data_IF_457328125822
#
_entry.id   IF_457328125822
#
_cell.length_a   1.000
_cell.length_b   1.000
_cell.length_c   1.000
_cell.angle_alpha   90.00
_cell.angle_beta   90.00
_cell.angle_gamma   90.00
#
_symmetry.space_group_name_H-M   'P 1'
#
loop_
_entity.id
_entity.type
_entity.pdbx_description
1 polymer ?
#
# COMPACT_ATOMS: atom_id res chain seq x y z
N UNK A 1 0.47 21.83 20.91
CA UNK A 1 1.62 21.77 20.78
C UNK A 1 2.13 23.12 19.79
N UNK A 2 3.31 23.63 20.05
CA UNK A 2 4.01 24.77 19.61
C UNK A 2 4.80 23.89 18.58
N UNK A 3 4.91 23.88 17.35
CA UNK A 3 6.22 23.35 16.51
C UNK A 3 7.15 25.16 16.27
N UNK A 4 8.41 24.29 16.48
CA UNK A 4 9.17 25.40 16.36
C UNK A 4 9.24 25.58 15.02
N UNK A 5 9.97 26.39 14.09
CA UNK A 5 10.85 27.07 13.33
C UNK A 5 11.51 25.45 12.47
N UNK A 6 12.16 25.04 12.76
CA UNK A 6 12.96 23.86 12.69
C UNK A 6 12.03 22.73 11.99
N UNK A 7 10.84 22.29 12.96
CA UNK A 7 9.74 21.30 12.69
C UNK A 7 9.19 21.68 11.35
N UNK A 8 9.13 22.69 11.59
CA UNK A 8 7.94 23.60 9.76
C UNK A 8 9.28 23.54 8.77
N UNK A 9 10.06 23.53 9.16
CA UNK A 9 11.53 23.27 7.77
C UNK A 9 11.36 22.24 7.39
N UNK A 10 11.67 20.99 8.51
CA UNK A 10 11.45 19.42 7.99
C UNK A 10 10.68 19.10 7.18
N UNK A 11 9.02 19.81 7.68
CA UNK A 11 7.92 19.35 6.94
C UNK A 11 8.10 20.07 5.86
N UNK A 12 8.11 21.34 5.84
CA UNK A 12 8.02 22.13 4.13
C UNK A 12 8.79 21.13 3.43
N UNK A 13 10.60 20.94 3.62
CA UNK A 13 11.01 20.20 3.01
C UNK A 13 10.47 18.78 2.41
N UNK A 14 10.04 18.05 3.38
CA UNK A 14 10.16 16.65 2.88
C UNK A 14 9.06 16.82 2.03
N UNK A 15 7.85 17.90 2.38
CA UNK A 15 6.79 18.01 1.09
C UNK A 15 7.64 18.24 0.04
N UNK A 16 8.35 19.33 -0.15
CA UNK A 16 8.63 19.81 -1.50
C UNK A 16 9.66 18.58 -1.87
N UNK A 17 10.39 18.09 -1.58
CA UNK A 17 11.48 16.85 -2.00
C UNK A 17 10.38 15.72 -2.46
N UNK A 18 9.10 15.28 -2.24
CA UNK A 18 8.06 14.21 -2.24
C UNK A 18 7.40 14.58 -3.56
N UNK A 19 7.10 16.00 -3.80
CA UNK A 19 6.21 16.38 -4.48
C UNK A 19 7.15 17.12 -5.67
N UNK A 20 8.41 17.29 -5.66
CA UNK A 20 9.42 17.44 -6.79
C UNK A 20 10.10 15.97 -7.40
N UNK A 21 10.02 14.95 -6.50
CA UNK A 21 10.26 13.83 -6.93
C UNK A 21 8.76 12.95 -8.01
N UNK A 22 8.19 13.75 -7.58
CA UNK A 22 6.21 13.16 -8.05
C UNK A 22 6.34 13.74 -9.70
N UNK A 23 6.44 15.27 -9.49
CA UNK A 23 6.70 15.96 -11.07
C UNK A 23 7.66 15.15 -11.86
N UNK A 24 8.83 15.60 -11.13
CA UNK A 24 10.61 14.52 -12.08
C UNK A 24 9.99 13.12 -12.80
N UNK A 25 9.40 12.25 -11.82
CA UNK A 25 9.14 10.50 -12.20
C UNK A 25 7.97 11.07 -12.90
N UNK A 26 6.88 11.08 -12.54
CA UNK A 26 5.42 11.64 -13.88
C UNK A 26 6.06 12.15 -15.34
N UNK A 27 6.62 13.05 -15.23
CA UNK A 27 6.96 13.45 -16.95
C UNK A 27 7.79 12.54 -17.81
N UNK A 28 8.38 11.48 -16.98
CA UNK A 28 9.72 10.09 -17.50
C UNK A 28 8.27 9.16 -17.85
N UNK A 29 7.48 9.05 -16.98
CA UNK A 29 6.13 7.70 -17.44
C UNK A 29 5.30 7.85 -18.42
N UNK A 30 5.16 8.87 -19.13
CA UNK A 30 3.94 9.66 -19.30
C UNK A 30 3.68 8.69 -21.03
N UNK A 31 4.64 7.69 -21.32
CA UNK A 31 4.76 7.23 -22.96
C UNK A 31 3.67 6.01 -23.06
N UNK A 32 2.99 5.38 -21.71
CA UNK A 32 2.00 4.53 -21.91
C UNK A 32 1.97 3.78 -20.70
N UNK A 33 0.03 3.93 -20.65
CA UNK A 33 -0.48 2.69 -19.25
C UNK A 33 0.68 1.46 -18.66
N UNK A 34 1.12 1.21 -20.53
CA UNK A 34 1.29 -0.39 -20.42
C UNK A 34 2.95 0.29 -19.30
N UNK A 35 3.88 1.12 -19.99
CA UNK A 35 4.85 1.27 -19.33
C UNK A 35 4.81 1.62 -17.65
N UNK A 36 3.69 2.34 -17.62
CA UNK A 36 3.72 2.59 -16.34
C UNK A 36 3.72 1.56 -15.15
N UNK A 37 2.64 0.49 -15.54
CA UNK A 37 2.41 -0.86 -14.70
C UNK A 37 3.56 -2.08 -15.00
N UNK A 38 3.54 -2.44 -16.12
CA UNK A 38 4.61 -3.44 -16.05
C UNK A 38 6.19 -2.83 -16.44
N UNK A 39 6.80 -1.85 -16.64
CA UNK A 39 7.99 -1.38 -16.88
C UNK A 39 9.23 -2.23 -16.92
N UNK A 40 8.75 -2.94 -18.17
CA UNK A 40 10.04 -3.54 -18.80
C UNK A 40 10.48 -4.74 -17.93
N UNK A 41 9.93 -5.36 -17.15
CA UNK A 41 10.74 -6.49 -16.63
C UNK A 41 11.74 -5.74 -15.60
N UNK A 42 12.50 -5.12 -15.45
CA UNK A 42 13.14 -4.30 -15.32
C UNK A 42 13.64 -3.20 -13.81
N UNK A 43 12.60 -3.24 -13.00
CA UNK A 43 13.01 -3.19 -11.44
C UNK A 43 13.54 -3.64 -10.77
N UNK A 44 15.15 -3.12 -10.04
CA UNK A 44 15.55 -3.70 -9.16
C UNK A 44 14.61 -4.27 -8.35
N UNK A 45 15.14 -5.61 -7.85
CA UNK A 45 14.17 -6.18 -6.68
C UNK A 45 14.18 -4.87 -5.53
N UNK A 46 15.32 -4.63 -4.98
CA UNK A 46 15.27 -3.43 -3.56
C UNK A 46 13.82 -2.77 -3.56
N UNK A 47 14.03 -1.73 -5.04
CA UNK A 47 13.08 -0.82 -5.00
C UNK A 47 11.53 -1.62 -4.99
N UNK A 48 11.43 -2.49 -5.36
CA UNK A 48 9.84 -3.19 -5.45
C UNK A 48 9.43 -4.07 -4.02
N UNK A 49 10.63 -4.50 -3.21
CA UNK A 49 10.85 -4.33 -1.82
C UNK A 49 9.95 -3.18 -0.68
N UNK A 50 10.91 -2.15 -0.85
CA UNK A 50 10.86 -0.82 -0.55
C UNK A 50 9.40 -0.23 -0.83
N UNK A 51 8.86 0.19 -2.28
CA UNK A 51 8.25 0.16 -2.71
C UNK A 51 6.33 -0.82 -1.76
N UNK A 52 6.38 -1.92 -1.63
CA UNK A 52 5.80 -3.51 -0.84
C UNK A 52 5.69 -2.86 0.29
N UNK A 53 6.69 -2.51 1.31
CA UNK A 53 7.21 -1.69 2.41
C UNK A 53 5.92 -0.81 2.82
N UNK A 54 6.89 0.11 2.02
CA UNK A 54 6.48 1.52 2.12
C UNK A 54 4.16 1.51 2.06
N UNK A 55 3.94 0.76 1.50
CA UNK A 55 2.55 0.70 1.11
C UNK A 55 1.17 -0.15 1.99
N UNK A 56 2.37 -1.00 2.77
CA UNK A 56 1.77 -2.12 3.80
C UNK A 56 1.60 -0.65 4.57
N UNK A 57 2.70 -0.25 5.16
CA UNK A 57 3.17 0.71 6.06
C UNK A 57 1.84 1.91 6.35
N UNK A 58 1.22 2.01 7.26
CA UNK A 58 0.68 3.47 7.80
C UNK A 58 0.79 4.41 8.89
N UNK A 59 0.25 5.35 9.22
CA UNK A 59 -0.10 5.93 10.23
C UNK A 59 -1.10 4.82 11.49
N UNK A 60 -1.89 4.25 10.85
CA UNK A 60 -2.65 3.19 11.96
C UNK A 60 -1.72 2.40 12.67
N UNK A 61 -0.86 2.06 11.77
CA UNK A 61 0.30 1.25 12.19
C UNK A 61 1.31 1.35 13.03
N UNK A 62 2.04 2.63 12.86
CA UNK A 62 2.61 3.40 13.73
C UNK A 62 2.38 3.79 15.12
N UNK A 63 0.92 4.49 14.45
CA UNK A 63 0.12 4.64 16.19
C UNK A 63 -0.33 3.65 17.16
N UNK A 64 -1.29 2.70 16.19
CA UNK A 64 -1.93 1.69 16.78
C UNK A 64 -1.06 0.51 17.32
N UNK A 65 -0.14 -0.01 16.84
CA UNK A 65 1.25 -1.20 17.34
C UNK A 65 1.64 -0.62 18.98
N UNK A 66 2.62 0.52 18.85
CA UNK A 66 2.80 1.06 20.38
C UNK A 66 1.96 0.97 20.96
N UNK A 67 0.72 2.08 20.85
CA UNK A 67 -0.42 1.96 21.89
C UNK A 67 -0.87 0.56 22.24
N UNK A 68 -1.28 0.03 21.13
CA UNK A 68 -1.90 -1.88 21.60
C UNK A 68 -0.86 -2.66 22.47
N UNK A 69 0.16 -2.48 21.84
CA UNK A 69 1.28 -3.16 22.87
C UNK A 69 1.50 -2.80 24.33
N UNK A 70 1.05 -1.31 24.61
CA UNK A 70 1.27 -0.40 25.94
C UNK A 70 0.04 -0.97 26.85
N UNK A 71 -0.74 -0.64 26.14
CA UNK A 71 -2.15 -0.80 27.28
C UNK A 71 -2.71 -2.04 27.35
N UNK A 72 -2.09 -2.95 25.98
CA UNK A 72 -3.22 -4.76 26.27
C UNK A 72 -1.44 -5.15 26.33
N UNK A 73 -1.30 -6.02 25.27
CA UNK A 73 -0.42 -6.94 24.88
C UNK A 73 0.16 -7.18 23.88
N UNK A 74 1.06 -8.45 23.80
CA UNK A 74 1.75 -8.83 22.45
C UNK A 74 1.33 -9.61 21.16
N UNK A 75 -0.10 -9.71 21.68
CA UNK A 75 -0.89 -9.96 20.45
C UNK A 75 -0.91 -9.57 19.36
N UNK A 76 -0.45 -8.39 19.03
CA UNK A 76 -0.51 -7.86 17.72
C UNK A 76 0.52 -7.75 16.88
N UNK A 77 1.36 -8.53 17.74
CA UNK A 77 2.61 -8.86 16.81
C UNK A 77 2.40 -10.27 15.71
N UNK A 78 1.62 -11.31 16.67
CA UNK A 78 1.67 -12.37 16.16
C UNK A 78 0.29 -11.91 14.84
N UNK A 79 -0.24 -11.43 14.93
CA UNK A 79 -0.94 -10.59 13.65
C UNK A 79 -0.13 -10.27 12.54
N UNK A 80 1.02 -9.50 13.22
CA UNK A 80 1.65 -8.89 12.50
C UNK A 80 2.48 -10.10 11.48
N UNK A 81 3.19 -11.32 12.23
CA UNK A 81 3.79 -12.25 11.67
C UNK A 81 2.68 -13.16 11.02
N UNK A 82 1.72 -13.52 11.20
CA UNK A 82 0.56 -13.93 10.25
C UNK A 82 0.48 -13.29 8.86
N UNK A 83 0.49 -12.17 9.04
CA UNK A 83 0.44 -11.51 7.92
C UNK A 83 1.45 -11.31 6.57
N UNK A 84 2.77 -11.45 7.16
CA UNK A 84 4.49 -12.15 6.74
C UNK A 84 4.29 -13.51 6.02
N UNK A 85 3.29 -14.33 6.76
CA UNK A 85 2.92 -15.71 6.02
C UNK A 85 1.92 -15.86 5.26
N UNK A 86 1.20 -14.79 5.18
CA UNK A 86 0.31 -14.67 4.34
C UNK A 86 0.57 -14.15 2.75
N UNK A 87 1.50 -13.27 3.29
CA UNK A 87 2.34 -13.15 1.94
C UNK A 87 3.25 -13.83 1.24
N UNK A 88 3.64 -14.60 2.33
CA UNK A 88 4.54 -15.77 1.45
C UNK A 88 3.48 -16.75 0.88
N UNK A 89 2.96 -16.90 1.67
CA UNK A 89 1.68 -17.93 1.21
C UNK A 89 1.22 -17.52 -0.12
N UNK A 90 0.67 -16.13 -0.28
CA UNK A 90 0.26 -15.63 -1.70
C UNK A 90 1.36 -15.12 -2.77
N UNK A 91 2.37 -15.02 -2.42
CA UNK A 91 3.85 -15.20 -3.27
C UNK A 91 4.04 -16.65 -3.71
N UNK A 92 4.07 -17.64 -3.17
CA UNK A 92 3.93 -19.06 -3.80
C UNK A 92 3.26 -19.43 -4.68
N UNK A 93 1.61 -18.99 -3.85
CA UNK A 93 0.38 -19.75 -4.60
C UNK A 93 -0.06 -18.64 -5.84
N UNK A 94 -0.33 -17.60 -5.35
CA UNK A 94 -1.13 -16.98 -6.38
C UNK A 94 -0.30 -16.62 -7.29
N UNK A 95 1.17 -15.93 -7.28
CA UNK A 95 1.82 -15.32 -7.95
C UNK A 95 2.32 -16.09 -9.51
N UNK A 96 2.29 -17.22 -9.09
CA UNK A 96 2.99 -18.11 -10.34
C UNK A 96 1.71 -18.64 -11.23
N UNK A 97 0.03 -18.27 -10.68
CA UNK A 97 -1.14 -18.41 -11.39
C UNK A 97 -1.89 -17.10 -12.30
N UNK A 98 -1.05 -15.80 -11.88
CA UNK A 98 -1.27 -14.72 -12.07
C UNK A 98 -0.16 -14.67 -13.56
N UNK A 99 1.25 -15.07 -13.20
CA UNK A 99 2.39 -15.12 -14.39
C UNK A 99 1.50 -16.10 -15.47
N UNK A 100 0.82 -17.50 -15.31
CA UNK A 100 1.10 -18.16 -15.85
C UNK A 100 -0.98 -18.35 -16.66
N UNK A 101 -1.58 -17.38 -15.73
CA UNK A 101 -3.07 -17.17 -16.54
C UNK A 101 -2.33 -15.47 -17.76
N UNK A 102 -1.19 -14.89 -17.47
CA UNK A 102 -0.98 -13.67 -18.25
C UNK A 102 -2.04 -12.27 -18.06
N UNK A 103 -2.21 -12.30 -16.32
CA UNK A 103 -3.17 -11.45 -16.01
C UNK A 103 -2.43 -10.46 -15.06
N UNK A 104 -3.01 -9.25 -15.17
CA UNK A 104 -1.89 -8.20 -14.17
C UNK A 104 -2.77 -7.75 -13.10
N UNK A 105 -4.08 -8.29 -13.08
CA UNK A 105 -4.55 -7.97 -11.29
C UNK A 105 -5.51 -9.28 -11.25
N UNK A 106 -5.60 -8.81 -9.58
CA UNK A 106 -6.41 -10.44 -9.19
C UNK A 106 -7.57 -10.31 -9.31
N UNK A 107 -8.61 -9.26 -10.14
CA UNK A 107 -9.42 -9.16 -10.78
C UNK A 107 -9.93 -9.52 -11.96
N UNK A 108 -8.78 -9.40 -12.79
CA UNK A 108 -8.90 -10.54 -13.72
C UNK A 108 -8.59 -11.97 -13.77
N UNK A 109 -7.85 -12.27 -12.77
CA UNK A 109 -8.19 -13.68 -12.56
C UNK A 109 -9.34 -14.18 -12.02
N UNK A 110 -10.16 -13.73 -11.33
CA UNK A 110 -11.65 -13.67 -10.66
C UNK A 110 -12.26 -13.90 -11.87
N UNK A 111 -12.07 -13.24 -13.07
CA UNK A 111 -12.98 -13.11 -14.24
C UNK A 111 -12.86 -13.99 -15.21
N UNK A 112 -11.24 -14.62 -15.50
CA UNK A 112 -11.12 -15.58 -16.00
C UNK A 112 -11.64 -16.68 -15.44
N UNK A 113 -11.51 -17.12 -13.60
CA UNK A 113 -11.83 -18.14 -13.42
C UNK A 113 -13.33 -18.56 -13.02
N UNK A 114 -14.30 -17.16 -12.55
CA UNK A 114 -15.44 -17.30 -12.33
C UNK A 114 -16.58 -16.38 -12.66
N UNK A 115 -15.78 -15.52 -13.94
CA UNK A 115 -16.46 -14.59 -15.01
C UNK A 115 -16.53 -13.43 -14.38
N UNK A 116 -17.46 -12.15 -15.23
CA UNK A 116 -17.56 -10.72 -14.84
C UNK A 116 -18.54 -10.70 -13.20
N UNK A 117 -19.12 -11.12 -13.19
CA UNK A 117 -20.02 -10.72 -11.80
C UNK A 117 -19.29 -10.87 -11.11
N UNK A 118 -18.25 -11.91 -9.96
CA UNK A 118 -17.68 -12.19 -9.88
C UNK A 118 -16.33 -11.19 -9.33
N UNK A 119 -15.59 -10.79 -10.40
CA UNK A 119 -14.59 -9.49 -11.17
C UNK A 119 -15.45 -8.51 -10.22
N UNK A 120 -16.78 -8.06 -10.82
CA UNK A 120 -17.22 -6.74 -10.55
C UNK A 120 -17.62 -6.47 -8.63
N UNK A 121 -18.38 -8.01 -8.32
CA UNK A 121 -18.76 -7.64 -6.92
C UNK A 121 -17.76 -8.03 -5.85
N UNK A 122 -16.05 -8.40 -6.16
CA UNK A 122 -15.55 -8.25 -5.26
C UNK A 122 -14.56 -7.51 -5.75
N UNK A 123 -14.55 -6.38 -7.04
CA UNK A 123 -14.08 -5.24 -7.21
C UNK A 123 -14.52 -4.04 -6.38
N UNK A 124 -15.78 -4.28 -6.39
CA UNK A 124 -16.91 -2.90 -6.09
C UNK A 124 -16.83 -3.49 -3.85
N UNK A 125 -16.65 -4.43 -3.24
CA UNK A 125 -16.38 -4.69 -1.92
C UNK A 125 -14.96 -4.07 -1.64
N UNK A 126 -14.20 -4.30 -2.63
CA UNK A 126 -12.90 -3.54 -2.08
C UNK A 126 -12.70 -2.77 -2.37
N UNK A 127 -13.51 -1.60 -3.05
CA UNK A 127 -13.75 -0.30 -3.39
C UNK A 127 -14.17 0.21 -2.63
N UNK A 128 -15.24 -0.05 -1.74
CA UNK A 128 -16.12 0.32 -0.74
C UNK A 128 -15.11 0.01 0.33
N UNK A 129 -14.33 -0.78 0.51
CA UNK A 129 -13.47 -1.24 1.70
C UNK A 129 -11.94 -0.15 1.57
N UNK A 130 -12.32 0.35 1.12
CA UNK A 130 -10.98 1.02 0.75
C UNK A 130 -11.47 2.46 1.16
N UNK A 131 -12.49 2.61 0.92
CA UNK A 131 -12.88 4.11 1.22
C UNK A 131 -12.99 4.28 2.49
N UNK A 132 -13.74 3.50 3.19
CA UNK A 132 -13.81 3.49 4.61
C UNK A 132 -12.36 3.09 5.56
N UNK A 133 -11.30 1.95 4.81
CA UNK A 133 -9.90 1.90 5.68
C UNK A 133 -9.57 3.43 5.18
N UNK A 134 -9.40 4.41 4.22
CA UNK A 134 -8.81 6.11 4.14
C UNK A 134 -9.30 6.42 5.07
N UNK A 135 -10.30 6.59 5.31
CA UNK A 135 -11.55 7.62 6.06
C UNK A 135 -10.59 6.91 7.46
N UNK A 136 -10.72 6.01 8.18
CA UNK A 136 -10.00 5.81 9.30
C UNK A 136 -8.95 6.13 9.62
N UNK A 137 -7.99 5.60 8.50
CA UNK A 137 -6.40 6.26 8.94
C UNK A 137 -6.46 7.94 8.87
N UNK A 138 -7.44 8.57 8.12
CA UNK A 138 -7.25 10.15 8.23
C UNK A 138 -7.92 10.49 9.48
N UNK A 139 -8.86 9.60 9.85
CA UNK A 139 -9.40 10.34 11.49
C UNK A 139 -8.07 9.88 12.27
N UNK A 140 -7.57 8.73 12.39
CA UNK A 140 -6.69 8.21 13.74
C UNK A 140 -5.62 9.42 13.38
N UNK A 141 -5.21 9.81 11.94
CA UNK A 141 -4.23 11.12 11.43
C UNK A 141 -4.67 12.34 12.40
N UNK A 142 -5.93 12.60 11.98
CA UNK A 142 -6.21 14.04 13.11
C UNK A 142 -6.00 13.89 14.35
N UNK A 143 -6.76 12.61 14.98
CA UNK A 143 -6.49 12.80 16.48
C UNK A 143 -4.99 12.79 16.74
N UNK A 144 -4.18 12.24 16.10
CA UNK A 144 -2.58 12.62 16.48
C UNK A 144 -1.77 13.67 16.66
N UNK A 145 -3.21 14.47 15.75
CA UNK A 145 -2.12 16.21 16.02
C UNK A 145 -3.01 17.07 16.69
N UNK A 146 -4.90 17.01 17.05
CA UNK A 146 -5.52 17.17 17.98
C UNK A 146 -4.69 17.63 19.27
#
# INVERSE_FOLDING_TARGET
MNFSILDWSVLGGYFAVVSALGVMLSQRSARSSKDFFLSRNGFPVVLIVFSVLATTQSAATFLGGPDFGFRKDYTYLAGNLGSILAAIVAACVLLPRFYAAGVMTVYDLLNKAFGPTAMRSAGAMYLLGRVFANGARLFMAALAVA
#
